data_IF_995046630044
#
_entry.id   IF_995046630044
#
_cell.length_a   1.000
_cell.length_b   1.000
_cell.length_c   1.000
_cell.angle_alpha   90.00
_cell.angle_beta   90.00
_cell.angle_gamma   90.00
#
_symmetry.space_group_name_H-M   'P 1'
#
loop_
_entity.id
_entity.type
_entity.pdbx_description
1 polymer ?
#
# COMPACT_ATOMS: atom_id res chain seq x y z
N UNK A 1 12.97 -5.45 -1.98
CA UNK A 1 12.48 -6.16 -1.46
C UNK A 1 10.51 -6.46 -1.57
N UNK A 2 10.14 -7.08 -2.80
CA UNK A 2 8.83 -7.30 -3.24
C UNK A 2 7.99 -7.16 -2.46
N UNK A 3 7.00 -5.97 -2.67
CA UNK A 3 5.52 -6.20 -1.83
C UNK A 3 4.54 -6.47 -2.67
N UNK A 4 3.32 -7.13 -1.91
CA UNK A 4 2.03 -7.85 -2.46
C UNK A 4 0.81 -6.86 -1.96
N UNK A 5 0.27 -6.17 -3.15
CA UNK A 5 -0.54 -5.33 -2.52
C UNK A 5 -2.08 -5.44 -3.13
N UNK A 6 -2.32 -6.53 -1.49
CA UNK A 6 -3.74 -6.81 -1.83
C UNK A 6 -5.29 -6.19 -1.49
N UNK A 7 -6.48 -5.80 -2.91
CA UNK A 7 -7.35 -4.84 -2.46
C UNK A 7 -7.95 -5.55 -1.26
N UNK A 8 -8.47 -4.82 -0.39
CA UNK A 8 -9.10 -5.39 0.85
C UNK A 8 -10.70 -3.93 0.89
N UNK A 9 -12.08 -4.50 1.36
CA UNK A 9 -12.93 -3.81 1.39
C UNK A 9 -13.38 -4.24 0.00
N UNK A 10 -14.05 -2.37 -0.44
CA UNK A 10 -14.66 -2.32 -1.09
C UNK A 10 -13.85 -1.59 -2.62
N UNK A 11 -14.42 -1.93 -3.58
CA UNK A 11 -13.40 -1.82 -5.06
C UNK A 11 -12.66 0.10 -4.67
N UNK A 12 -11.32 0.03 -4.79
CA UNK A 12 -10.68 1.06 -4.77
C UNK A 12 -10.36 1.80 -3.95
N UNK A 13 -11.03 1.37 -2.74
CA UNK A 13 -11.05 2.29 -0.90
C UNK A 13 -10.20 1.54 -0.63
N UNK A 14 -9.40 0.14 -0.31
CA UNK A 14 -8.63 -0.40 0.68
C UNK A 14 -7.44 -1.19 -0.22
N UNK A 15 -6.23 -1.46 0.18
CA UNK A 15 -5.18 -1.97 0.38
C UNK A 15 -4.15 -2.92 1.06
N UNK A 16 -4.22 -4.25 1.63
CA UNK A 16 -3.29 -4.49 2.54
C UNK A 16 -1.88 -4.67 1.91
N UNK A 17 -0.64 -4.49 2.33
CA UNK A 17 0.50 -4.73 2.15
C UNK A 17 0.89 -5.90 2.91
N UNK A 18 1.58 -6.73 2.26
CA UNK A 18 2.31 -8.02 2.77
C UNK A 18 3.45 -8.26 2.01
N UNK A 19 4.66 -8.97 2.86
CA UNK A 19 5.51 -9.40 1.82
C UNK A 19 5.39 -10.37 0.93
N UNK A 20 6.77 -10.98 0.39
CA UNK A 20 6.44 -11.96 -0.48
C UNK A 20 6.57 -13.29 0.97
N UNK A 21 6.76 -13.12 1.77
CA UNK A 21 6.69 -14.32 2.96
C UNK A 21 5.34 -14.31 3.69
N UNK A 22 4.77 -13.29 3.16
CA UNK A 22 3.40 -13.33 3.94
C UNK A 22 2.72 -12.04 5.24
N UNK A 23 4.45 -11.54 5.50
CA UNK A 23 3.96 -10.62 6.62
C UNK A 23 3.57 -9.81 6.38
N UNK A 24 2.44 -9.32 6.92
CA UNK A 24 1.57 -8.05 7.22
C UNK A 24 2.56 -6.43 7.36
N UNK A 25 2.75 -5.65 6.75
CA UNK A 25 3.68 -4.45 6.72
C UNK A 25 2.86 -3.23 6.34
N UNK A 26 1.57 -3.72 6.18
CA UNK A 26 0.54 -2.06 6.69
C UNK A 26 -0.67 -2.37 5.77
N UNK A 27 -1.27 -1.07 5.56
CA UNK A 27 -2.14 -1.18 4.38
C UNK A 27 -2.23 0.18 4.08
N UNK A 28 -3.16 0.66 3.02
CA UNK A 28 -3.55 2.04 2.16
C UNK A 28 -4.77 1.75 1.94
N UNK A 29 -5.13 3.28 2.45
CA UNK A 29 -6.69 3.43 2.92
C UNK A 29 -6.56 4.47 1.82
N UNK A 30 -7.73 4.67 1.39
CA UNK A 30 -8.38 5.81 0.28
C UNK A 30 -9.34 6.53 1.56
N UNK A 31 -8.68 8.09 1.48
CA UNK A 31 -9.76 8.85 2.19
C UNK A 31 -10.15 9.98 1.15
N UNK A 32 -11.36 10.13 1.45
CA UNK A 32 -12.31 10.92 0.93
C UNK A 32 -12.18 12.60 0.85
N UNK A 33 -10.56 12.62 1.17
CA UNK A 33 -10.09 14.35 1.15
C UNK A 33 -9.45 14.52 -0.25
N UNK A 34 -9.64 15.68 -0.87
CA UNK A 34 -9.66 16.22 -2.46
C UNK A 34 -7.73 15.90 -2.65
N UNK A 35 -6.91 16.59 -1.86
CA UNK A 35 -5.35 16.88 -2.27
C UNK A 35 -5.33 15.59 -2.22
N UNK A 36 -5.41 14.59 -1.33
CA UNK A 36 -4.33 13.53 -0.96
C UNK A 36 -5.25 12.17 -0.51
N UNK A 37 -5.91 11.58 -1.36
CA UNK A 37 -6.90 10.70 -1.44
C UNK A 37 -6.52 9.18 -0.64
N UNK A 38 -5.33 8.84 -0.93
CA UNK A 38 -4.52 7.67 -0.33
C UNK A 38 -3.29 8.18 0.56
N UNK A 39 -3.97 7.14 1.60
CA UNK A 39 -3.11 6.97 2.98
C UNK A 39 -2.31 5.90 3.22
N UNK A 40 -0.70 5.84 3.29
CA UNK A 40 -0.16 4.64 4.09
C UNK A 40 -0.56 4.88 5.51
N UNK A 41 -0.40 3.36 6.30
CA UNK A 41 -0.92 3.14 7.14
C UNK A 41 0.15 1.92 7.50
N UNK A 42 1.30 2.20 7.86
CA UNK A 42 2.72 1.29 8.04
C UNK A 42 2.18 0.35 9.67
N UNK A 43 2.78 -0.67 9.57
CA UNK A 43 2.44 -1.79 10.58
C UNK A 43 3.66 -1.17 12.11
N UNK A 44 3.57 -1.19 13.12
CA UNK A 44 4.68 -0.76 13.70
C UNK A 44 5.93 -1.54 13.65
N UNK A 45 6.72 -1.34 13.64
CA UNK A 45 8.15 -1.83 13.41
C UNK A 45 8.13 -2.30 12.09
N UNK A 46 7.75 -2.50 11.22
CA UNK A 46 7.39 -2.54 10.20
C UNK A 46 8.83 -1.91 9.21
N UNK A 47 9.40 -2.42 7.67
CA UNK A 47 10.10 -1.78 6.98
C UNK A 47 9.37 -0.54 6.26
N UNK A 48 8.30 -0.53 6.44
CA UNK A 48 7.46 0.66 5.71
C UNK A 48 7.38 2.19 6.84
N UNK A 49 7.98 1.82 8.17
CA UNK A 49 8.02 2.90 8.81
C UNK A 49 9.08 4.31 8.25
N UNK A 50 8.67 5.46 8.60
CA UNK A 50 8.94 6.54 7.68
C UNK A 50 9.11 6.58 6.18
N UNK A 51 8.27 6.04 5.86
CA UNK A 51 7.59 6.28 4.27
C UNK A 51 6.36 7.54 4.58
N UNK A 52 6.52 8.30 3.61
CA UNK A 52 5.68 9.03 3.33
C UNK A 52 3.81 8.58 4.04
N UNK A 53 3.27 9.23 4.48
CA UNK A 53 1.77 8.63 4.69
C UNK A 53 0.99 8.80 3.96
N UNK A 54 1.14 10.06 3.25
CA UNK A 54 -0.02 10.80 2.55
C UNK A 54 0.29 10.85 0.92
N UNK A 55 -0.63 10.44 -0.34
CA UNK A 55 -0.22 10.18 -1.06
C UNK A 55 -1.48 10.99 -1.98
N UNK A 56 -1.27 11.37 -3.24
CA UNK A 56 -1.98 12.12 -4.21
C UNK A 56 -2.73 10.61 -4.97
N UNK A 57 -1.93 9.82 -5.47
CA UNK A 57 -2.73 8.81 -6.49
C UNK A 57 -2.04 7.06 -5.97
N UNK A 58 -2.55 6.00 -6.14
CA UNK A 58 -1.89 4.89 -5.88
C UNK A 58 -1.07 4.75 -5.97
N UNK A 59 -0.53 4.58 -7.28
CA UNK A 59 1.23 4.69 -7.90
C UNK A 59 1.67 5.57 -7.47
N UNK A 60 1.92 6.44 -6.74
CA UNK A 60 2.78 7.36 -6.25
C UNK A 60 2.90 6.51 -4.08
N UNK A 61 1.91 6.44 -4.01
CA UNK A 61 2.35 5.62 -2.71
C UNK A 61 2.87 3.95 -2.60
N UNK A 62 2.64 3.07 -3.91
CA UNK A 62 3.49 2.07 -4.33
C UNK A 62 4.91 2.88 -4.76
N UNK A 63 4.81 3.57 -5.82
CA UNK A 63 6.50 4.35 -5.89
C UNK A 63 7.17 4.59 -4.55
N UNK A 64 6.52 5.36 -3.70
CA UNK A 64 6.89 5.83 -2.42
C UNK A 64 7.71 4.42 -1.12
N UNK A 65 6.54 3.51 -1.50
CA UNK A 65 6.89 2.07 -0.69
C UNK A 65 8.24 1.45 -1.67
N UNK A 66 8.11 1.35 -2.81
CA UNK A 66 9.40 0.71 -3.82
C UNK A 66 10.64 1.41 -3.50
N UNK A 67 10.52 2.78 -3.22
CA UNK A 67 11.43 3.54 -2.87
C UNK A 67 12.37 3.33 -2.04
N UNK A 68 11.56 3.32 -0.64
CA UNK A 68 11.70 2.88 0.98
C UNK A 68 12.78 1.19 0.67
N UNK A 69 12.20 0.75 -0.03
CA UNK A 69 12.11 -0.89 0.45
C UNK A 69 13.44 -1.52 -0.25
N UNK A 70 13.26 -0.91 -1.91
CA UNK A 70 13.94 -1.20 -2.84
C UNK A 70 13.54 -2.68 -3.68
N UNK A 71 12.03 -2.31 -4.03
CA UNK A 71 11.64 -4.00 -4.10
C UNK A 71 10.27 -3.23 -5.17
N UNK A 72 9.74 -4.41 -5.84
CA UNK A 72 8.24 -3.83 -6.67
C UNK A 72 7.25 -4.28 -5.78
N UNK A 73 6.29 -3.10 -6.20
CA UNK A 73 4.72 -3.53 -5.77
C UNK A 73 4.00 -4.02 -6.58
N UNK A 74 3.76 -5.36 -6.53
CA UNK A 74 2.62 -6.07 -7.42
C UNK A 74 1.25 -6.28 -6.52
N UNK A 75 0.34 -5.23 -7.71
CA UNK A 75 -0.78 -4.89 -6.99
C UNK A 75 -1.49 -6.43 -7.51
N UNK A 76 -2.27 -6.95 -6.92
CA UNK A 76 -3.09 -8.49 -7.02
C UNK A 76 -4.91 -7.86 -7.37
N UNK A 77 -4.91 -8.47 -8.88
CA UNK A 77 -6.03 -7.64 -9.06
C UNK A 77 -7.22 -8.73 -8.29
N UNK A 78 -8.31 -8.62 -7.91
CA UNK A 78 -9.03 -8.98 -7.05
C UNK A 78 -9.80 -10.33 -7.69
N UNK A 79 -9.87 -11.02 -7.42
CA UNK A 79 -9.97 -12.15 -8.55
C UNK A 79 -11.91 -12.15 -8.75
N UNK A 80 -12.45 -11.49 -9.77
CA UNK A 80 -13.34 -11.34 -9.85
C UNK A 80 -14.08 -13.08 -9.82
N UNK A 81 -15.43 -12.92 -9.08
CA UNK A 81 -16.21 -14.11 -8.97
C UNK A 81 -17.02 -14.89 -10.15
#
# INVERSE_FOLDING_TARGET
MDIIVNPIGAPDTEWSLYDRLGRHLGLIRRTSWPANPFTILPERGSSLEGVPLIHPTLDAALTAIERRLGGTCELVARPEP
#
